data_IF_661566012137
#
_entry.id   IF_661566012137
#
_cell.length_a   1.000
_cell.length_b   1.000
_cell.length_c   1.000
_cell.angle_alpha   90.00
_cell.angle_beta   90.00
_cell.angle_gamma   90.00
#
_symmetry.space_group_name_H-M   'P 1'
#
loop_
_entity.id
_entity.type
_entity.pdbx_description
1 polymer ?
#
# COMPACT_ATOMS: atom_id res chain seq x y z
N UNK A 1 -17.22 11.54 -5.15
CA UNK A 1 -16.43 11.45 -6.73
C UNK A 1 -17.41 12.46 -7.10
N UNK A 2 -16.12 13.00 -7.95
CA UNK A 2 -16.81 14.17 -9.08
C UNK A 2 -16.73 13.93 -10.46
N UNK A 3 -17.59 14.14 -11.68
CA UNK A 3 -17.15 14.01 -12.87
C UNK A 3 -17.26 15.29 -13.33
N UNK A 4 -16.73 15.74 -14.19
CA UNK A 4 -16.68 16.78 -15.17
C UNK A 4 -15.78 16.51 -16.13
N UNK A 5 -16.30 17.30 -17.38
CA UNK A 5 -16.01 16.72 -18.83
C UNK A 5 -16.69 17.49 -19.81
N UNK A 6 -15.85 17.58 -21.28
CA UNK A 6 -16.76 17.66 -22.48
C UNK A 6 -17.36 16.32 -23.44
N UNK A 7 -16.95 16.70 -24.28
CA UNK A 7 -17.78 15.35 -25.13
C UNK A 7 -16.15 14.74 -25.63
N UNK A 8 -15.32 14.91 -25.27
CA UNK A 8 -13.95 14.01 -25.55
C UNK A 8 -13.23 13.91 -24.03
N UNK A 9 -13.41 14.71 -23.07
CA UNK A 9 -12.52 14.39 -22.15
C UNK A 9 -13.43 14.48 -21.00
N UNK A 10 -13.23 13.51 -20.17
CA UNK A 10 -14.07 12.95 -18.58
C UNK A 10 -12.77 13.21 -17.85
N UNK A 11 -12.72 14.36 -16.57
CA UNK A 11 -11.89 14.34 -15.61
C UNK A 11 -12.96 13.35 -14.77
N UNK A 12 -12.16 12.36 -13.91
CA UNK A 12 -12.66 11.68 -13.00
C UNK A 12 -12.10 11.90 -11.45
N UNK A 13 -12.36 12.26 -10.22
CA UNK A 13 -12.00 12.73 -9.02
C UNK A 13 -12.71 11.93 -8.30
N UNK A 14 -11.70 10.83 -7.56
CA UNK A 14 -12.42 9.52 -6.31
C UNK A 14 -11.68 10.40 -4.84
N UNK A 15 -12.93 10.11 -4.55
CA UNK A 15 -12.08 10.35 -2.86
C UNK A 15 -13.28 9.39 -2.18
N UNK A 16 -12.73 8.32 -1.04
CA UNK A 16 -13.52 7.21 -0.58
C UNK A 16 -12.30 6.43 0.46
N UNK A 17 -13.49 6.10 1.28
CA UNK A 17 -12.81 5.47 2.58
C UNK A 17 -12.87 4.22 2.37
N UNK A 18 -11.92 3.08 2.03
CA UNK A 18 -12.48 1.28 1.97
C UNK A 18 -11.83 0.57 3.48
N UNK A 19 -12.95 -0.25 4.23
CA UNK A 19 -12.96 -0.51 5.21
C UNK A 19 -12.20 -1.77 4.84
N UNK A 20 -11.82 -2.39 5.44
CA UNK A 20 -10.79 -3.81 5.41
C UNK A 20 -10.65 -4.54 6.74
N UNK A 21 -10.46 -5.80 6.39
CA UNK A 21 -10.25 -6.37 7.84
C UNK A 21 -9.17 -7.15 6.91
N UNK A 22 -7.65 -7.48 7.53
CA UNK A 22 -6.77 -7.87 7.41
C UNK A 22 -5.80 -8.52 9.06
N UNK A 23 -4.90 -9.72 8.22
CA UNK A 23 -4.60 -10.35 9.45
C UNK A 23 -3.09 -9.67 10.33
N UNK A 24 -2.87 -9.41 11.45
CA UNK A 24 -1.51 -8.43 11.96
C UNK A 24 -0.34 -9.13 11.34
N UNK A 25 0.55 -9.13 10.56
CA UNK A 25 2.05 -9.44 10.32
C UNK A 25 2.67 -10.38 11.60
N UNK A 26 2.54 -10.03 12.44
CA UNK A 26 3.11 -10.46 13.29
C UNK A 26 2.53 -11.22 14.63
N UNK A 27 1.52 -11.20 14.71
CA UNK A 27 0.24 -11.98 15.97
C UNK A 27 -0.64 -12.70 15.11
N UNK A 28 -0.93 -12.53 14.29
CA UNK A 28 -1.86 -13.25 13.09
C UNK A 28 -3.87 -12.47 13.27
N UNK A 29 -3.80 -11.72 14.55
CA UNK A 29 -4.47 -11.18 15.13
C UNK A 29 -5.39 -10.18 14.07
N UNK A 30 -7.10 -10.56 13.45
CA UNK A 30 -7.64 -9.31 12.71
C UNK A 30 -7.72 -8.16 13.07
N UNK A 31 -7.14 -7.05 12.30
CA UNK A 31 -6.69 -5.44 12.24
C UNK A 31 -8.25 -5.08 11.37
N UNK A 32 -8.88 -3.91 11.96
CA UNK A 32 -9.65 -3.21 10.76
C UNK A 32 -8.86 -2.13 10.70
N UNK A 33 -8.70 -1.96 9.44
CA UNK A 33 -7.96 -0.59 8.87
C UNK A 33 -9.03 0.02 8.00
N UNK A 34 -8.91 1.18 7.65
CA UNK A 34 -9.35 1.73 6.61
C UNK A 34 -8.73 2.59 5.88
N UNK A 35 -8.49 2.15 4.36
CA UNK A 35 -8.15 2.93 3.45
C UNK A 35 -8.37 4.20 2.59
N UNK A 36 -7.28 5.34 2.80
CA UNK A 36 -7.85 7.00 1.98
C UNK A 36 -8.14 6.57 0.63
N UNK A 37 -8.77 6.00 -0.33
CA UNK A 37 -8.57 6.14 -1.44
C UNK A 37 -8.79 7.31 -2.42
N UNK A 38 -7.63 8.04 -2.93
CA UNK A 38 -8.61 9.09 -3.67
C UNK A 38 -7.07 9.03 -4.36
N UNK A 39 -7.57 10.11 -5.92
CA UNK A 39 -7.05 10.12 -6.93
C UNK A 39 -8.02 10.79 -8.07
N UNK A 40 -6.85 11.04 -9.07
CA UNK A 40 -7.57 11.56 -10.52
C UNK A 40 -7.11 11.44 -11.28
N UNK A 41 -8.05 10.95 -12.76
CA UNK A 41 -7.67 10.57 -13.67
C UNK A 41 -8.29 11.60 -14.89
N UNK A 42 -7.98 11.63 -15.73
CA UNK A 42 -8.50 12.23 -17.41
C UNK A 42 -8.99 11.12 -18.19
N UNK A 43 -9.81 10.91 -18.50
CA UNK A 43 -10.44 10.07 -19.55
C UNK A 43 -10.76 10.67 -20.74
N UNK A 44 -10.08 10.16 -22.08
CA UNK A 44 -10.34 10.53 -23.28
C UNK A 44 -11.39 9.82 -23.67
N UNK A 45 -12.45 10.09 -24.49
CA UNK A 45 -13.49 9.53 -25.36
C UNK A 45 -12.84 9.56 -26.79
N UNK A 46 -12.63 8.02 -27.21
CA UNK A 46 -12.11 7.99 -28.78
C UNK A 46 -11.09 6.68 -28.77
N UNK A 47 -10.49 6.64 -30.06
CA UNK A 47 -10.01 5.91 -30.42
C UNK A 47 -8.32 5.54 -29.96
N UNK A 48 -7.33 6.96 -29.77
CA UNK A 48 -6.14 7.25 -29.59
C UNK A 48 -5.72 7.54 -28.09
N UNK A 49 -6.36 6.96 -27.41
CA UNK A 49 -5.89 7.66 -25.74
C UNK A 49 -5.30 5.69 -24.97
N UNK A 50 -4.13 5.65 -24.89
CA UNK A 50 -3.63 5.14 -24.21
C UNK A 50 -2.44 5.40 -23.89
N UNK A 51 -1.77 6.20 -23.22
CA UNK A 51 -0.80 6.68 -22.35
C UNK A 51 -0.67 7.40 -20.96
N UNK A 52 0.10 7.01 -19.97
CA UNK A 52 0.18 8.14 -18.82
C UNK A 52 1.14 9.07 -19.18
N UNK A 53 0.85 10.19 -19.07
CA UNK A 53 1.43 11.27 -18.79
C UNK A 53 1.64 11.81 -17.83
N UNK A 54 2.99 11.84 -17.38
CA UNK A 54 3.26 12.77 -16.28
C UNK A 54 3.67 14.18 -16.69
N UNK A 55 2.56 14.95 -15.98
CA UNK A 55 2.39 16.62 -15.76
C UNK A 55 3.12 16.88 -14.08
N UNK A 56 3.30 18.18 -14.30
CA UNK A 56 4.17 19.10 -13.03
C UNK A 56 3.52 18.72 -11.98
N UNK A 57 2.12 18.28 -11.93
CA UNK A 57 1.24 17.87 -10.78
C UNK A 57 0.84 16.87 -10.55
N UNK A 58 1.79 15.80 -10.78
CA UNK A 58 1.58 14.29 -10.83
C UNK A 58 0.70 13.46 -12.04
N UNK A 59 1.13 12.35 -12.34
CA UNK A 59 0.46 11.74 -13.38
C UNK A 59 -0.48 11.63 -13.80
N UNK A 60 -0.95 11.38 -14.80
CA UNK A 60 -2.22 11.81 -15.42
C UNK A 60 -2.34 10.45 -16.17
N UNK A 61 -3.47 9.50 -15.40
CA UNK A 61 -3.90 8.23 -16.52
C UNK A 61 -4.68 8.26 -17.32
N UNK A 62 -4.38 8.00 -18.48
CA UNK A 62 -5.84 8.64 -19.93
C UNK A 62 -6.12 7.36 -20.29
N UNK A 63 -7.65 6.72 -19.71
CA UNK A 63 -8.25 5.27 -20.39
C UNK A 63 -9.19 5.42 -21.30
N UNK A 64 -9.11 4.91 -22.00
CA UNK A 64 -10.14 4.68 -23.05
C UNK A 64 -11.26 4.59 -22.63
N UNK A 65 -12.56 4.99 -23.33
CA UNK A 65 -14.08 4.66 -22.78
C UNK A 65 -14.43 4.39 -24.03
N UNK A 66 -15.15 3.25 -23.73
CA UNK A 66 -16.21 2.42 -24.54
C UNK A 66 -17.21 3.61 -24.73
N UNK A 67 -17.65 3.23 -25.92
CA UNK A 67 -18.88 4.30 -26.09
C UNK A 67 -20.27 3.69 -25.41
N UNK A 68 -20.17 2.39 -24.56
CA UNK A 68 -21.59 2.14 -23.88
C UNK A 68 -21.26 2.31 -22.48
N UNK A 69 -19.98 2.85 -21.93
CA UNK A 69 -20.25 3.59 -20.72
C UNK A 69 -18.69 3.76 -20.17
N UNK A 70 -18.76 3.87 -18.72
CA UNK A 70 -17.07 4.24 -17.91
C UNK A 70 -17.03 3.08 -16.79
N UNK A 71 -15.98 2.09 -16.70
CA UNK A 71 -16.00 0.80 -15.69
C UNK A 71 -14.94 2.13 -14.86
N UNK A 72 -15.57 2.35 -13.78
CA UNK A 72 -15.00 3.01 -12.65
C UNK A 72 -14.07 1.88 -11.81
N UNK A 73 -14.43 0.51 -11.68
CA UNK A 73 -14.06 -0.28 -10.68
C UNK A 73 -12.24 -0.75 -11.03
N UNK A 74 -11.71 -0.76 -12.65
CA UNK A 74 -10.22 -0.95 -12.23
C UNK A 74 -9.33 0.09 -12.14
N UNK A 75 -10.27 1.46 -12.02
CA UNK A 75 -9.11 2.64 -11.46
C UNK A 75 -8.68 2.81 -10.39
N UNK A 76 -10.62 2.51 -9.55
CA UNK A 76 -10.15 2.37 -8.01
C UNK A 76 -9.72 1.28 -7.54
N UNK A 77 -9.49 0.07 -7.59
CA UNK A 77 -9.23 -0.91 -7.26
C UNK A 77 -7.59 -0.91 -7.64
N UNK A 78 -6.92 -0.73 -8.73
CA UNK A 78 -5.21 -0.39 -8.79
C UNK A 78 -5.38 0.66 -7.73
N UNK A 79 -5.84 1.80 -7.70
CA UNK A 79 -5.27 2.64 -6.67
C UNK A 79 -5.23 2.49 -5.06
N UNK A 80 -6.48 1.87 -4.78
CA UNK A 80 -7.00 0.81 -3.57
C UNK A 80 -5.73 0.19 -3.11
N UNK A 81 -4.62 -0.46 -4.45
CA UNK A 81 -3.90 -1.52 -4.00
C UNK A 81 -2.82 -0.80 -3.79
N UNK A 82 -2.52 0.41 -4.25
CA UNK A 82 -1.48 1.08 -4.10
C UNK A 82 -1.35 1.86 -2.69
N UNK A 83 -2.42 2.05 -1.45
CA UNK A 83 -2.86 2.25 -0.86
C UNK A 83 -2.58 1.44 0.11
N UNK A 84 -2.96 0.07 -0.04
CA UNK A 84 -2.38 -0.73 1.11
C UNK A 84 -1.03 -0.79 1.51
N UNK A 85 -0.70 -0.41 2.88
CA UNK A 85 0.17 -0.17 3.63
C UNK A 85 0.69 -1.69 3.31
N UNK A 86 2.28 -1.29 3.63
CA UNK A 86 3.32 -2.58 3.19
C UNK A 86 3.19 -3.84 4.59
N UNK A 87 2.71 -3.28 5.51
CA UNK A 87 2.75 -3.75 7.02
C UNK A 87 1.58 -4.09 7.71
N UNK A 88 0.68 -4.57 8.10
CA UNK A 88 -0.56 -4.50 9.06
C UNK A 88 0.19 -4.77 10.50
N UNK A 89 -0.01 -4.19 11.35
CA UNK A 89 -0.17 -3.81 12.41
C UNK A 89 -1.33 -4.20 13.84
N UNK A 90 -1.12 -4.58 14.38
CA UNK A 90 -2.62 -4.53 15.43
C UNK A 90 -2.05 -3.52 16.49
N UNK A 91 -0.82 -3.36 16.71
CA UNK A 91 -0.04 -1.96 17.38
C UNK A 91 1.41 -1.84 16.98
N UNK A 92 1.76 -0.70 17.02
CA UNK A 92 2.87 -0.91 16.87
C UNK A 92 4.25 -1.39 17.86
N UNK A 93 3.89 -1.64 19.18
CA UNK A 93 4.38 -2.27 19.64
C UNK A 93 3.88 -3.81 19.63
N UNK A 94 3.55 -4.19 18.74
CA UNK A 94 3.03 -5.78 18.90
C UNK A 94 3.90 -6.47 18.77
N UNK A 95 4.24 -7.44 19.78
CA UNK A 95 5.24 -8.71 20.10
C UNK A 95 5.11 -9.50 19.08
N UNK A 96 4.08 -10.24 18.47
CA UNK A 96 3.82 -11.41 17.68
C UNK A 96 3.57 -12.43 18.31
N UNK A 97 3.82 -13.71 17.88
CA UNK A 97 4.17 -14.93 17.96
C UNK A 97 5.48 -15.29 18.60
N UNK A 98 5.12 -16.28 19.19
CA UNK A 98 6.71 -17.07 19.55
C UNK A 98 7.15 -18.11 18.83
N UNK A 99 8.25 -17.63 18.23
CA UNK A 99 9.09 -18.89 17.42
C UNK A 99 8.62 -20.03 17.84
N UNK A 100 9.11 -20.39 19.23
CA UNK A 100 9.29 -21.76 19.27
C UNK A 100 7.84 -22.26 19.36
N UNK A 101 6.97 -21.42 20.12
CA UNK A 101 5.27 -22.37 20.73
C UNK A 101 4.32 -21.66 19.50
N UNK A 102 4.76 -20.66 19.03
CA UNK A 102 3.22 -20.50 18.56
C UNK A 102 2.53 -19.24 19.73
N UNK A 103 2.87 -18.84 20.63
CA UNK A 103 1.81 -18.38 21.66
C UNK A 103 1.74 -16.87 20.81
N UNK A 104 0.73 -16.09 21.33
CA UNK A 104 0.64 -15.16 21.02
C UNK A 104 1.15 -13.99 22.25
N UNK A 105 2.43 -13.52 22.28
CA UNK A 105 3.03 -13.10 23.07
C UNK A 105 2.30 -11.14 23.60
N UNK A 106 1.19 -11.19 22.68
CA UNK A 106 0.65 -9.96 23.33
C UNK A 106 -0.28 -10.40 24.41
N UNK A 107 -0.96 -12.14 24.66
CA UNK A 107 -1.79 -12.33 25.51
C UNK A 107 -1.73 -12.84 26.51
N UNK A 108 -0.22 -13.79 25.78
CA UNK A 108 0.49 -14.68 27.35
C UNK A 108 1.80 -14.56 27.22
N UNK A 109 2.64 -14.95 28.20
CA UNK A 109 3.86 -15.04 28.28
C UNK A 109 4.33 -16.09 28.51
N UNK A 110 5.49 -16.69 27.38
CA UNK A 110 5.98 -17.50 27.51
C UNK A 110 7.50 -17.71 27.56
N UNK A 111 7.94 -18.84 28.17
CA UNK A 111 9.11 -19.17 28.79
C UNK A 111 10.08 -20.13 28.02
N UNK A 112 9.79 -20.11 26.50
CA UNK A 112 10.77 -20.58 25.60
C UNK A 112 11.82 -19.70 25.72
N UNK A 113 12.82 -20.83 25.65
CA UNK A 113 14.36 -20.20 25.21
C UNK A 113 14.45 -19.29 24.12
N UNK A 114 15.06 -18.44 24.14
CA UNK A 114 15.15 -17.15 22.71
C UNK A 114 16.02 -18.34 21.72
N UNK A 115 16.16 -18.27 20.78
CA UNK A 115 16.96 -18.96 19.63
C UNK A 115 17.83 -18.48 19.71
N UNK A 116 19.48 -18.96 19.79
CA UNK A 116 20.50 -18.60 19.36
C UNK A 116 20.65 -18.15 17.66
N UNK A 117 21.09 -16.76 18.04
CA UNK A 117 21.25 -16.33 16.00
C UNK A 117 22.59 -17.55 15.65
N UNK A 118 21.75 -17.33 13.93
CA UNK A 118 23.01 -18.04 13.34
C UNK A 118 24.00 -17.65 13.57
N UNK A 119 25.42 -18.94 13.49
CA UNK A 119 26.68 -18.13 14.08
C UNK A 119 27.60 -17.08 12.40
N UNK A 120 26.82 -18.01 11.41
CA UNK A 120 27.34 -17.10 10.46
C UNK A 120 26.94 -15.66 10.20
N UNK A 121 26.17 -15.17 10.74
CA UNK A 121 25.39 -13.95 10.84
C UNK A 121 25.82 -12.84 12.13
N UNK A 122 26.83 -13.62 13.19
CA UNK A 122 27.27 -13.14 14.38
C UNK A 122 27.43 -11.40 14.20
N UNK A 123 28.55 -11.11 12.76
CA UNK A 123 28.84 -10.04 12.51
C UNK A 123 27.85 -9.31 12.66
N UNK A 124 26.40 -9.31 12.15
CA UNK A 124 25.19 -8.39 11.84
C UNK A 124 24.82 -7.64 13.94
N UNK A 125 25.79 -8.90 14.53
CA UNK A 125 25.27 -8.11 15.91
C UNK A 125 25.31 -6.91 16.53
N UNK A 126 26.68 -6.42 15.47
CA UNK A 126 27.45 -5.02 15.72
C UNK A 126 27.38 -4.01 14.91
N UNK A 127 26.33 -4.70 13.85
CA UNK A 127 25.94 -3.79 13.12
C UNK A 127 24.80 -2.81 13.13
N UNK A 128 25.14 -1.39 12.67
CA UNK A 128 24.14 -0.69 12.82
C UNK A 128 24.09 0.32 11.64
N UNK A 129 22.68 0.32 11.38
CA UNK A 129 22.44 1.39 10.03
C UNK A 129 23.41 2.71 10.61
N UNK A 130 23.90 3.03 9.77
CA UNK A 130 24.69 4.26 9.45
C UNK A 130 23.98 6.00 9.34
N UNK A 131 23.11 6.40 10.02
CA UNK A 131 22.39 7.45 10.54
C UNK A 131 23.00 8.33 9.41
N UNK A 132 22.81 8.70 8.37
CA UNK A 132 23.03 8.98 6.90
C UNK A 132 23.58 8.32 6.05
N UNK A 133 22.88 7.98 5.00
CA UNK A 133 22.97 8.37 4.11
C UNK A 133 22.47 9.51 3.03
N UNK A 134 23.27 10.36 3.05
CA UNK A 134 22.56 11.48 2.26
C UNK A 134 22.08 10.98 0.64
N UNK A 135 21.48 11.32 0.14
CA UNK A 135 21.12 10.53 -0.90
C UNK A 135 21.76 10.99 -2.18
N UNK A 136 23.07 9.73 -2.29
CA UNK A 136 23.99 10.62 -3.40
C UNK A 136 23.13 9.53 -4.66
N UNK A 137 22.31 10.04 -5.03
CA UNK A 137 22.35 9.67 -6.61
C UNK A 137 22.44 10.93 -7.52
N UNK A 138 23.48 11.30 -7.55
CA UNK A 138 23.82 12.26 -8.76
C UNK A 138 23.32 11.86 -10.05
N UNK A 139 22.43 12.09 -10.95
CA UNK A 139 22.05 11.99 -12.42
C UNK A 139 22.19 13.42 -12.98
#
# INVERSE_FOLDING_TARGET
MHLAGDRQRVDVEVSAELPLVGACDRCLDDVTLVLPVAYREEWALGADAADVEVLDDGPVVRRRVAQSGVDLADGFWQNAALELPAKILCAEDCRGLCPSCGANRNRAACTCPRPEPDARLAALADWRPSAERPDANPR
#
